data_IF_570737059554
#
_entry.id   IF_570737059554
#
_cell.length_a   1.000
_cell.length_b   1.000
_cell.length_c   1.000
_cell.angle_alpha   90.00
_cell.angle_beta   90.00
_cell.angle_gamma   90.00
#
_symmetry.space_group_name_H-M   'P 1'
#
loop_
_entity.id
_entity.type
_entity.pdbx_description
1 polymer ?
#
# COMPACT_ATOMS: atom_id res chain seq x y z
N UNK A 1 -6.13 9.17 13.54
CA UNK A 1 -7.25 9.73 14.65
C UNK A 1 -6.58 9.27 15.97
N UNK A 2 -5.90 10.42 16.99
CA UNK A 2 -5.03 10.35 18.03
C UNK A 2 -6.19 10.00 19.54
N UNK A 3 -7.14 10.10 19.54
CA UNK A 3 -8.27 9.62 20.07
C UNK A 3 -8.12 7.78 20.43
N UNK A 4 -8.53 7.12 19.09
CA UNK A 4 -8.59 5.76 18.78
C UNK A 4 -7.27 5.08 18.45
N UNK A 5 -6.55 5.87 17.62
CA UNK A 5 -5.13 5.37 17.02
C UNK A 5 -5.26 5.01 15.66
N UNK A 6 -6.56 5.37 14.78
CA UNK A 6 -7.37 4.53 13.73
C UNK A 6 -6.36 5.64 12.75
N UNK A 7 -6.15 5.09 11.63
CA UNK A 7 -6.06 5.67 10.26
C UNK A 7 -6.94 6.59 9.69
N UNK A 8 -6.81 8.06 9.53
CA UNK A 8 -7.87 8.80 8.86
C UNK A 8 -7.36 9.25 7.52
N UNK A 9 -8.25 8.89 6.77
CA UNK A 9 -8.25 8.90 5.27
C UNK A 9 -9.29 10.14 4.39
N UNK A 10 -9.05 10.94 4.08
CA UNK A 10 -9.84 11.57 3.51
C UNK A 10 -10.65 11.27 2.58
N UNK A 11 -12.20 11.00 1.91
CA UNK A 11 -12.91 10.30 1.24
C UNK A 11 -12.35 10.46 -0.44
N UNK A 12 -11.67 11.92 -0.18
CA UNK A 12 -11.44 12.14 -1.98
C UNK A 12 -9.89 11.04 -2.54
N UNK A 13 -9.47 10.68 -1.05
CA UNK A 13 -8.20 9.84 -1.78
C UNK A 13 -8.39 8.09 -1.88
N UNK A 14 -9.84 7.70 -1.82
CA UNK A 14 -10.22 6.85 -1.85
C UNK A 14 -11.43 6.41 -3.27
N UNK A 15 -11.31 5.33 -3.50
CA UNK A 15 -12.36 4.83 -4.46
C UNK A 15 -13.69 4.81 -4.00
N UNK A 16 -14.66 5.74 -5.26
CA UNK A 16 -15.49 5.57 -4.50
C UNK A 16 -16.52 4.22 -4.96
N UNK A 17 -16.27 3.88 -5.81
CA UNK A 17 -16.63 2.19 -6.37
C UNK A 17 -15.89 0.87 -5.61
N UNK A 18 -15.25 1.39 -4.30
CA UNK A 18 -14.17 -0.19 -3.91
C UNK A 18 -15.15 -0.70 -3.24
N UNK A 19 -15.88 -0.65 -3.08
CA UNK A 19 -16.61 -1.85 -2.74
C UNK A 19 -17.37 -2.92 -3.85
N UNK A 20 -17.59 -2.16 -4.75
CA UNK A 20 -18.65 -2.62 -6.20
C UNK A 20 -16.98 -3.69 -6.72
N UNK A 21 -15.99 -2.50 -6.99
CA UNK A 21 -14.79 -3.49 -7.05
C UNK A 21 -14.22 -4.79 -6.45
N UNK A 22 -14.31 -4.54 -5.01
CA UNK A 22 -13.79 -5.58 -4.33
C UNK A 22 -15.07 -7.04 -4.28
N UNK A 23 -16.19 -6.94 -4.93
CA UNK A 23 -17.30 -7.69 -4.91
C UNK A 23 -16.85 -8.61 -6.20
N UNK A 24 -16.47 -7.80 -7.04
CA UNK A 24 -16.56 -8.29 -8.70
C UNK A 24 -15.04 -9.25 -8.96
N UNK A 25 -14.13 -8.62 -7.50
CA UNK A 25 -12.95 -9.46 -8.25
C UNK A 25 -13.07 -10.81 -7.08
N UNK A 26 -13.99 -10.29 -6.08
CA UNK A 26 -14.56 -12.29 -5.45
C UNK A 26 -15.00 -12.64 -6.25
N UNK A 27 -16.15 -12.77 -6.72
CA UNK A 27 -17.11 -12.85 -7.41
C UNK A 27 -16.23 -14.09 -8.89
N UNK A 28 -15.05 -13.40 -9.38
CA UNK A 28 -14.22 -13.85 -10.94
C UNK A 28 -13.06 -14.75 -10.05
N UNK A 29 -12.96 -14.91 -8.46
CA UNK A 29 -11.92 -15.49 -8.04
C UNK A 29 -10.58 -15.70 -8.99
N UNK A 30 -10.43 -15.13 -10.18
CA UNK A 30 -9.29 -15.24 -10.78
C UNK A 30 -8.32 -13.98 -10.08
N UNK A 31 -8.61 -12.68 -9.83
CA UNK A 31 -7.82 -11.38 -8.89
C UNK A 31 -7.61 -11.67 -7.81
N UNK A 32 -5.97 -12.06 -8.05
CA UNK A 32 -5.51 -12.50 -6.54
C UNK A 32 -4.50 -11.70 -6.10
N UNK A 33 -4.01 -10.03 -6.61
CA UNK A 33 -3.46 -9.16 -6.28
C UNK A 33 -4.13 -7.93 -6.87
N UNK A 34 -3.83 -6.91 -5.76
CA UNK A 34 -4.31 -5.55 -6.34
C UNK A 34 -3.31 -4.92 -5.57
N UNK A 35 -2.28 -3.89 -6.98
CA UNK A 35 -1.31 -2.69 -6.32
C UNK A 35 -1.66 -1.32 -6.04
N UNK A 36 -1.34 -0.97 -5.21
CA UNK A 36 -1.82 0.95 -4.95
C UNK A 36 -0.57 1.12 -4.26
N UNK A 37 -1.16 2.83 -4.63
CA UNK A 37 0.09 3.82 -3.97
C UNK A 37 -0.49 5.04 -3.24
N UNK A 38 -0.50 6.16 -3.90
CA UNK A 38 -0.52 7.10 -3.43
C UNK A 38 -1.10 7.88 -2.25
N UNK A 39 -0.96 6.62 -1.32
CA UNK A 39 -1.27 7.18 0.18
C UNK A 39 -0.18 7.42 1.02
N UNK A 40 0.96 6.94 0.23
CA UNK A 40 2.58 7.07 0.94
C UNK A 40 2.91 6.16 2.28
N UNK A 41 1.96 5.52 2.39
CA UNK A 41 1.99 4.41 3.24
C UNK A 41 2.17 3.25 2.81
N UNK A 42 3.09 1.74 3.82
CA UNK A 42 2.85 0.49 3.48
C UNK A 42 1.72 -0.30 4.07
N UNK A 43 1.08 -0.62 3.70
CA UNK A 43 -0.15 -1.75 3.90
C UNK A 43 -0.46 -3.32 3.47
N UNK A 44 -0.65 -4.19 3.71
CA UNK A 44 -1.29 -5.28 2.98
C UNK A 44 -2.33 -5.94 4.11
N UNK A 45 -3.46 -6.37 2.94
CA UNK A 45 -5.21 -6.59 3.42
C UNK A 45 -5.16 -7.63 2.40
N UNK A 46 -5.43 -9.08 2.98
CA UNK A 46 -6.34 -9.76 2.48
C UNK A 46 -7.29 -9.89 2.79
N UNK A 47 -8.43 -10.19 1.44
CA UNK A 47 -10.12 -9.77 1.74
C UNK A 47 -10.86 -10.39 0.51
N UNK A 48 -11.59 -11.45 1.28
CA UNK A 48 -12.14 -12.02 -0.02
C UNK A 48 -11.63 -12.97 -1.19
N UNK A 49 -10.30 -13.47 -0.84
CA UNK A 49 -9.07 -14.15 -1.46
C UNK A 49 -8.64 -13.46 -2.37
N UNK A 50 -8.45 -12.31 -2.87
CA UNK A 50 -7.70 -11.22 -2.92
C UNK A 50 -6.46 -10.04 -2.34
N UNK A 51 -5.28 -10.47 -2.57
CA UNK A 51 -4.42 -9.60 -1.49
C UNK A 51 -4.33 -7.95 -1.92
N UNK A 52 -4.50 -6.90 -1.18
CA UNK A 52 -4.68 -5.74 -1.55
C UNK A 52 -3.34 -5.10 -0.97
N UNK A 53 -2.16 -4.91 -1.68
CA UNK A 53 -0.79 -3.87 -1.31
C UNK A 53 -0.96 -2.52 -1.40
N UNK A 54 -0.60 -2.29 -0.72
CA UNK A 54 -0.65 -0.54 -0.86
C UNK A 54 1.33 0.08 -0.83
N UNK A 55 1.59 0.36 -1.25
CA UNK A 55 2.99 0.42 -1.14
C UNK A 55 3.40 1.95 -0.90
N UNK A 56 4.62 2.30 -0.06
CA UNK A 56 4.95 3.40 0.19
C UNK A 56 5.55 4.49 -0.87
N UNK A 57 5.69 5.43 -0.81
CA UNK A 57 6.41 6.39 -1.98
C UNK A 57 8.15 6.32 -1.79
N UNK A 58 8.19 5.83 -3.33
CA UNK A 58 10.28 6.37 -3.49
C UNK A 58 10.63 7.04 -2.58
N UNK A 59 9.75 8.43 -2.58
CA UNK A 59 10.01 9.74 -2.34
C UNK A 59 10.10 9.82 -0.73
N UNK A 60 9.28 8.67 -0.02
CA UNK A 60 8.78 9.13 1.26
C UNK A 60 7.78 10.41 1.71
N UNK A 61 8.51 11.24 1.79
CA UNK A 61 7.34 12.66 2.21
C UNK A 61 7.85 14.04 1.50
N UNK A 62 7.71 13.92 -0.01
CA UNK A 62 7.87 14.22 -1.29
C UNK A 62 9.67 14.75 -1.12
N UNK A 63 10.43 13.73 -1.02
CA UNK A 63 12.00 13.95 -0.59
C UNK A 63 12.43 15.00 0.30
N UNK A 64 11.46 15.07 1.69
CA UNK A 64 11.38 15.54 2.99
C UNK A 64 12.49 14.32 4.00
N UNK A 65 12.32 13.31 4.01
CA UNK A 65 12.22 13.02 4.56
C UNK A 65 10.98 11.74 4.86
N UNK A 66 10.84 10.40 5.97
CA UNK A 66 9.80 9.85 6.34
C UNK A 66 8.58 10.18 6.07
N UNK A 67 7.36 9.86 5.19
CA UNK A 67 6.21 9.92 5.92
C UNK A 67 5.61 8.95 6.81
N UNK A 68 4.71 9.81 7.74
CA UNK A 68 4.84 9.22 9.04
C UNK A 68 5.92 8.22 9.78
N UNK A 69 5.60 6.96 9.20
CA UNK A 69 6.64 6.04 10.25
C UNK A 69 7.34 5.46 8.85
N UNK A 70 6.77 5.73 7.28
CA UNK A 70 7.29 5.14 6.14
C UNK A 70 8.45 6.19 5.52
N UNK A 71 10.10 5.41 5.30
CA UNK A 71 11.04 5.81 4.89
C UNK A 71 10.58 5.62 3.39
N UNK A 72 11.63 6.40 2.76
CA UNK A 72 11.90 6.61 0.98
C UNK A 72 12.42 4.54 0.68
N UNK A 73 11.14 4.42 -0.01
CA UNK A 73 11.61 2.89 -0.48
C UNK A 73 10.65 2.71 -1.47
N UNK A 74 10.63 1.12 -2.00
CA UNK A 74 10.12 0.49 -3.00
C UNK A 74 8.97 -0.71 -2.21
N UNK A 75 8.22 -1.29 -3.41
CA UNK A 75 7.53 -2.68 -2.97
C UNK A 75 8.29 -3.67 -4.27
N UNK A 76 8.78 -4.69 -3.65
CA UNK A 76 9.09 -5.93 -4.63
C UNK A 76 8.14 -6.98 -4.23
N UNK A 77 7.26 -7.27 -5.00
CA UNK A 77 6.24 -8.58 -4.98
C UNK A 77 6.80 -9.27 -5.85
N UNK A 78 6.40 -10.83 -5.67
CA UNK A 78 6.70 -11.76 -6.16
C UNK A 78 5.32 -12.71 -6.29
N UNK A 79 5.54 -13.15 -7.55
CA UNK A 79 4.12 -13.95 -8.08
C UNK A 79 4.59 -15.35 -8.27
N UNK A 80 3.74 -16.35 -7.35
CA UNK A 80 3.90 -17.61 -7.40
C UNK A 80 3.16 -18.57 -8.57
N UNK A 81 3.14 -19.65 -8.81
CA UNK A 81 2.41 -20.07 -10.05
C UNK A 81 1.02 -20.60 -8.71
N UNK A 82 1.26 -20.97 -7.81
CA UNK A 82 -0.31 -21.34 -6.92
C UNK A 82 -0.83 -20.00 -7.10
N UNK A 83 -1.11 -19.34 -7.31
CA UNK A 83 -1.52 -17.42 -7.30
C UNK A 83 -1.24 -16.95 -5.81
N UNK A 84 -0.35 -17.33 -5.41
CA UNK A 84 -0.25 -17.00 -3.76
C UNK A 84 0.99 -15.58 -4.52
N UNK A 85 1.50 -14.63 -3.33
CA UNK A 85 2.16 -13.37 -3.52
C UNK A 85 2.78 -13.49 -2.17
N UNK A 86 4.08 -12.51 -1.83
CA UNK A 86 4.86 -11.75 -1.22
C UNK A 86 5.21 -10.78 -1.74
N UNK A 87 5.48 -9.21 -0.58
CA UNK A 87 5.66 -8.41 -0.51
C UNK A 87 6.41 -7.65 0.38
N UNK A 88 7.84 -6.92 -0.30
CA UNK A 88 8.47 -6.75 0.79
C UNK A 88 8.70 -5.08 0.46
N UNK A 89 8.71 -4.00 1.57
CA UNK A 89 9.11 -2.68 1.24
C UNK A 89 10.59 -2.70 1.52
N UNK A 90 11.20 -2.48 0.45
CA UNK A 90 13.13 -1.97 0.32
C UNK A 90 13.16 -1.08 0.34
N UNK A 91 13.83 -0.08 1.57
CA UNK A 91 14.24 0.98 1.53
C UNK A 91 15.89 0.76 1.25
N UNK A 92 15.87 2.17 0.12
CA UNK A 92 17.13 2.31 -0.79
C UNK A 92 18.30 3.03 -0.03
N UNK A 93 18.31 3.54 1.15
CA UNK A 93 19.44 4.70 2.13
C UNK A 93 19.51 5.71 1.63
N UNK A 94 18.95 5.91 0.77
CA UNK A 94 18.64 7.29 0.36
C UNK A 94 18.00 8.94 1.72
N UNK A 95 18.71 9.77 1.85
CA UNK A 95 18.41 10.09 3.10
C UNK A 95 18.24 12.15 2.67
N UNK A 96 17.03 12.51 3.29
CA UNK A 96 16.90 13.98 2.89
C UNK A 96 18.24 14.96 3.43
N UNK A 97 18.45 15.80 2.68
CA UNK A 97 19.87 16.76 2.64
C UNK A 97 19.65 17.39 4.37
N UNK A 98 18.71 17.66 5.02
CA UNK A 98 18.14 17.87 6.21
C UNK A 98 17.12 16.57 7.24
N UNK A 99 18.47 16.28 8.11
CA UNK A 99 18.07 14.80 8.52
C UNK A 99 16.69 14.19 8.84
N UNK A 100 16.70 12.76 8.94
CA UNK A 100 15.36 12.36 9.53
C UNK A 100 15.33 12.23 10.76
#
# INVERSE_FOLDING_TARGET
NEKTGDWVVPGAWMHIDARRLTALFHTNGNVKVCLSGHMHLVDAVQYLGTTYYCNGAVCGAWWKGKYQQFAEGYGLVDFYDDGSSTCEYVLYGWRAAQGQ
#
